data_IF_664865610743
#
_entry.id   IF_664865610743
#
_cell.length_a   1.000
_cell.length_b   1.000
_cell.length_c   1.000
_cell.angle_alpha   90.00
_cell.angle_beta   90.00
_cell.angle_gamma   90.00
#
_symmetry.space_group_name_H-M   'P 1'
#
loop_
_entity.id
_entity.type
_entity.pdbx_description
1 polymer ?
#
# COMPACT_ATOMS: atom_id res chain seq x y z
N UNK A 1 23.20 15.06 11.59
CA UNK A 1 22.10 15.84 10.58
C UNK A 1 20.90 16.97 10.52
N UNK A 2 20.49 17.60 10.41
CA UNK A 2 19.53 18.53 10.54
C UNK A 2 18.27 17.99 10.08
N UNK A 3 17.95 17.44 8.84
CA UNK A 3 16.92 17.15 8.07
C UNK A 3 17.19 15.96 7.45
N UNK A 4 16.04 15.07 7.23
CA UNK A 4 15.75 13.91 6.32
C UNK A 4 14.53 13.67 5.74
N UNK A 5 14.31 13.09 4.61
CA UNK A 5 13.25 13.33 3.74
C UNK A 5 13.88 12.34 3.53
N UNK A 6 12.48 11.26 3.36
CA UNK A 6 11.60 9.55 2.59
C UNK A 6 10.86 9.94 1.75
N UNK A 7 11.34 9.69 0.75
CA UNK A 7 10.26 9.57 -0.34
C UNK A 7 9.76 8.23 -0.52
N UNK A 8 8.46 7.54 -0.39
CA UNK A 8 8.31 6.44 -0.66
C UNK A 8 7.34 6.28 -2.10
N UNK A 9 8.35 5.81 -3.59
CA UNK A 9 7.64 5.85 -4.94
C UNK A 9 7.53 4.53 -5.22
N UNK A 10 6.43 4.41 -5.23
CA UNK A 10 5.71 2.85 -5.88
C UNK A 10 5.99 2.82 -6.82
N UNK A 11 6.56 1.54 -7.40
CA UNK A 11 6.63 0.52 -8.66
C UNK A 11 8.33 1.17 -9.48
N UNK A 12 8.92 1.72 -8.39
CA UNK A 12 10.76 2.13 -8.31
C UNK A 12 11.32 0.18 -8.30
N UNK A 13 11.83 -0.10 -9.25
CA UNK A 13 12.61 -0.96 -9.46
C UNK A 13 14.67 -1.09 -9.47
N UNK A 14 15.41 -1.63 -9.26
CA UNK A 14 17.11 -1.10 -9.80
C UNK A 14 16.82 -1.11 -11.20
N UNK A 15 16.64 -1.95 -12.00
CA UNK A 15 16.45 -1.59 -13.20
C UNK A 15 16.30 -0.24 -13.69
N UNK A 16 15.05 0.54 -12.85
CA UNK A 16 15.00 1.63 -13.53
C UNK A 16 16.16 3.24 -13.37
N UNK A 17 16.83 2.36 -12.43
CA UNK A 17 18.10 3.86 -12.31
C UNK A 17 19.22 3.99 -13.43
N UNK A 18 18.63 3.91 -14.88
CA UNK A 18 19.25 4.36 -15.31
C UNK A 18 19.74 5.96 -16.01
N UNK A 19 20.52 6.92 -15.92
CA UNK A 19 20.17 8.15 -16.13
C UNK A 19 19.33 9.06 -16.94
N UNK A 20 18.63 8.31 -17.80
CA UNK A 20 17.74 8.34 -18.94
C UNK A 20 16.39 8.60 -18.62
N UNK A 21 15.83 7.43 -17.43
CA UNK A 21 14.49 7.38 -17.09
C UNK A 21 14.44 8.03 -15.78
N UNK A 22 15.35 7.96 -14.85
CA UNK A 22 15.15 8.23 -13.79
C UNK A 22 16.67 9.25 -13.02
N UNK A 23 17.01 10.01 -13.51
CA UNK A 23 18.10 11.16 -13.52
C UNK A 23 18.02 11.81 -12.18
N UNK A 24 17.35 11.90 -11.60
CA UNK A 24 17.34 12.82 -10.07
C UNK A 24 17.46 11.67 -9.05
N UNK A 25 16.83 10.40 -9.35
CA UNK A 25 17.43 9.99 -8.43
C UNK A 25 18.20 9.08 -8.49
N UNK A 26 19.00 8.70 -9.34
CA UNK A 26 20.18 8.04 -9.76
C UNK A 26 21.12 9.63 -9.33
N UNK A 27 21.02 10.66 -9.29
CA UNK A 27 22.07 11.36 -8.55
C UNK A 27 21.74 11.74 -7.29
N UNK A 28 20.67 11.51 -6.39
CA UNK A 28 21.10 11.13 -4.78
C UNK A 28 21.91 10.07 -4.98
N UNK A 29 21.65 8.66 -5.61
CA UNK A 29 22.83 7.60 -5.33
C UNK A 29 24.14 8.03 -5.58
N UNK A 30 24.13 8.76 -6.33
CA UNK A 30 26.25 8.50 -6.88
C UNK A 30 26.57 8.55 -5.93
N UNK A 31 26.69 10.03 -4.26
CA UNK A 31 27.29 9.66 -3.69
C UNK A 31 27.43 9.19 -2.67
N UNK A 32 25.78 8.52 -2.46
CA UNK A 32 25.47 7.81 -1.28
C UNK A 32 25.50 6.18 -1.84
N UNK A 33 24.36 5.60 -1.63
CA UNK A 33 24.40 3.68 -1.51
C UNK A 33 22.85 3.86 -2.16
N UNK A 34 22.95 2.30 -3.35
CA UNK A 34 22.02 1.71 -3.57
C UNK A 34 21.59 0.42 -3.43
N UNK A 35 20.40 -0.45 -3.08
CA UNK A 35 19.66 -1.64 -2.66
C UNK A 35 18.59 -1.94 -3.24
N UNK A 36 18.70 -3.48 -3.80
CA UNK A 36 17.26 -4.09 -4.23
C UNK A 36 16.75 -3.96 -2.69
N UNK A 37 15.17 -3.36 -2.52
CA UNK A 37 14.76 -3.54 -1.36
C UNK A 37 13.73 -4.53 -1.27
N UNK A 38 13.94 -5.67 0.33
CA UNK A 38 13.38 -6.57 0.24
C UNK A 38 12.16 -6.50 1.02
N UNK A 39 10.46 -5.90 0.72
CA UNK A 39 9.67 -6.09 1.53
C UNK A 39 9.27 -6.74 2.55
N UNK A 40 8.55 -6.49 3.47
CA UNK A 40 7.89 -7.78 4.37
C UNK A 40 6.82 -8.50 3.63
N UNK A 41 6.16 -9.49 4.08
CA UNK A 41 5.29 -10.13 3.44
C UNK A 41 4.29 -10.16 4.05
N UNK A 42 2.80 -10.05 3.92
CA UNK A 42 2.91 -9.07 2.38
C UNK A 42 3.04 -7.96 1.90
N UNK A 43 4.13 -7.74 0.51
CA UNK A 43 4.30 -6.93 -0.01
C UNK A 43 3.06 -5.73 -0.53
N UNK A 44 2.06 -5.51 0.60
CA UNK A 44 0.95 -4.31 0.03
C UNK A 44 1.39 -3.13 1.16
N UNK A 45 1.08 -2.03 0.57
CA UNK A 45 1.74 -0.66 1.23
C UNK A 45 0.76 -0.77 2.70
N UNK A 46 0.49 -1.22 2.76
CA UNK A 46 0.20 -1.10 4.98
C UNK A 46 1.16 -1.73 5.29
N UNK A 47 0.95 -3.00 4.98
CA UNK A 47 2.11 -3.83 5.73
C UNK A 47 3.67 -3.56 5.43
N UNK A 48 4.14 -3.22 4.27
CA UNK A 48 5.44 -2.63 4.21
C UNK A 48 5.52 -1.20 4.92
N UNK A 49 4.66 -0.13 4.60
CA UNK A 49 4.83 1.17 4.90
C UNK A 49 4.74 0.76 6.71
N UNK A 50 3.89 0.12 7.22
CA UNK A 50 3.84 0.00 9.11
C UNK A 50 5.31 -0.63 8.98
N UNK A 51 6.26 -1.36 8.50
CA UNK A 51 7.37 -2.18 8.75
C UNK A 51 9.03 -1.31 8.59
N UNK A 52 8.80 -0.14 7.52
CA UNK A 52 9.32 0.71 7.78
C UNK A 52 9.36 1.79 8.34
N UNK A 53 8.09 1.95 8.99
CA UNK A 53 8.29 3.59 10.18
C UNK A 53 8.50 2.70 11.28
N UNK A 54 8.47 1.35 11.86
CA UNK A 54 8.34 0.81 12.57
C UNK A 54 9.80 0.01 13.21
N UNK A 55 10.27 -0.28 12.12
CA UNK A 55 11.51 -1.23 12.02
C UNK A 55 10.99 -2.78 12.58
N UNK A 56 9.89 -3.39 12.31
CA UNK A 56 9.20 -4.64 13.01
C UNK A 56 8.60 -4.83 11.86
N UNK A 57 8.60 -6.51 11.88
CA UNK A 57 7.57 -7.23 11.34
C UNK A 57 6.11 -7.62 11.35
N UNK A 58 5.41 -8.09 10.60
CA UNK A 58 3.78 -7.81 10.48
C UNK A 58 3.17 -8.66 11.93
N UNK A 59 3.99 -9.39 12.55
CA UNK A 59 4.07 -10.37 13.83
C UNK A 59 3.49 -9.52 15.37
N UNK A 60 4.70 -8.13 14.98
CA UNK A 60 4.80 -7.16 16.06
C UNK A 60 3.78 -6.14 15.50
N UNK A 61 3.94 -5.62 14.58
CA UNK A 61 3.29 -4.05 14.67
C UNK A 61 1.29 -4.38 14.13
N UNK A 62 1.24 -6.01 13.90
CA UNK A 62 -0.13 -6.00 12.95
C UNK A 62 -0.91 -5.62 12.08
N UNK A 63 -0.05 -5.24 11.57
CA UNK A 63 -0.96 -4.70 10.34
C UNK A 63 -0.04 -6.04 8.79
N UNK A 64 -1.39 -6.65 8.97
CA UNK A 64 -1.43 -8.00 8.46
C UNK A 64 -1.38 -7.80 6.67
N UNK A 65 -2.04 -6.70 6.23
CA UNK A 65 -2.74 -6.55 5.15
C UNK A 65 -2.83 -5.05 4.78
N UNK A 66 -4.02 -4.74 3.90
CA UNK A 66 -4.42 -3.38 3.82
C UNK A 66 -6.16 -3.46 4.10
N UNK A 67 -5.83 -4.27 4.78
CA UNK A 67 -7.73 -4.75 5.06
C UNK A 67 -7.01 -5.42 6.18
N UNK A 68 -7.97 -5.56 7.37
CA UNK A 68 -8.16 -6.44 8.37
C UNK A 68 -9.59 -6.57 8.71
N UNK A 69 -10.07 -8.15 9.25
CA UNK A 69 -10.85 -8.57 9.77
C UNK A 69 -11.01 -8.63 11.35
N UNK A 70 -12.14 -7.87 11.99
CA UNK A 70 -12.11 -7.92 13.20
C UNK A 70 -13.77 -9.21 13.48
N UNK A 71 -13.08 -10.23 13.78
CA UNK A 71 -13.33 -11.83 14.39
C UNK A 71 -15.10 -11.17 15.22
N UNK A 72 -14.67 -10.46 16.24
CA UNK A 72 -15.96 -9.85 17.09
C UNK A 72 -16.90 -9.30 16.92
N UNK A 73 -16.65 -8.35 15.79
CA UNK A 73 -17.95 -7.48 14.66
C UNK A 73 -18.31 -8.29 13.51
N UNK A 74 -17.44 -9.27 13.05
CA UNK A 74 -18.12 -10.02 11.75
C UNK A 74 -17.38 -8.73 10.58
N UNK A 75 -16.55 -7.75 11.24
CA UNK A 75 -16.38 -6.90 9.54
C UNK A 75 -14.94 -6.61 9.21
N UNK A 76 -15.09 -6.78 7.88
CA UNK A 76 -13.72 -6.47 7.25
C UNK A 76 -13.98 -5.23 6.80
N UNK A 77 -12.52 -4.37 7.16
CA UNK A 77 -12.63 -2.84 6.58
C UNK A 77 -10.89 -2.75 6.03
N UNK A 78 -11.19 -2.06 4.79
CA UNK A 78 -9.79 -1.73 4.29
C UNK A 78 -9.63 -0.43 4.25
N UNK A 79 -8.20 0.05 4.26
CA UNK A 79 -7.44 1.28 4.12
C UNK A 79 -8.22 2.10 5.21
N UNK A 80 -8.25 1.62 6.85
CA UNK A 80 -8.37 2.20 7.50
C UNK A 80 -7.06 2.95 8.29
N UNK A 81 -7.36 4.49 8.07
CA UNK A 81 -6.07 5.75 8.72
C UNK A 81 -5.71 5.70 10.01
N UNK A 82 -6.15 5.01 10.70
CA UNK A 82 -6.04 5.08 12.21
C UNK A 82 -4.77 4.37 12.81
N UNK A 83 -3.88 5.53 13.23
CA UNK A 83 -2.67 5.31 13.76
C UNK A 83 -2.84 4.29 14.80
N UNK A 84 -3.75 3.93 15.91
CA UNK A 84 -4.10 2.86 16.48
C UNK A 84 -3.72 1.67 16.52
N UNK A 85 -4.17 1.13 14.99
CA UNK A 85 -4.11 -0.21 14.42
C UNK A 85 -2.10 -0.48 14.60
N UNK A 86 -1.41 0.43 14.73
CA UNK A 86 -0.22 -0.17 14.29
C UNK A 86 0.15 -0.24 15.73
N UNK A 87 0.38 -1.91 16.40
CA UNK A 87 1.03 -1.74 17.98
C UNK A 87 2.17 -1.71 18.27
N UNK A 88 2.97 -0.80 16.84
CA UNK A 88 4.38 -0.74 17.79
C UNK A 88 4.51 1.05 17.90
N UNK A 89 5.32 0.86 18.33
CA UNK A 89 5.79 2.66 17.85
C UNK A 89 6.59 2.87 16.94
N UNK A 90 6.34 3.78 15.71
CA UNK A 90 6.67 4.54 14.96
C UNK A 90 8.23 5.13 15.21
N UNK A 91 8.73 5.53 13.89
CA UNK A 91 9.85 6.79 14.07
C UNK A 91 9.85 7.85 14.41
N UNK A 92 8.33 8.68 14.63
CA UNK A 92 8.13 9.91 15.39
C UNK A 92 8.55 9.82 16.35
N UNK A 93 7.78 8.67 17.21
CA UNK A 93 7.81 8.54 18.49
C UNK A 93 9.40 8.39 19.29
N UNK A 94 9.96 6.89 18.37
CA UNK A 94 11.40 7.38 18.44
C UNK A 94 12.34 8.60 18.75
N UNK A 95 11.91 9.20 17.42
CA UNK A 95 12.74 10.83 17.76
C UNK A 95 12.48 11.44 18.30
N UNK A 96 11.16 12.06 18.95
CA UNK A 96 10.73 12.80 19.72
C UNK A 96 11.44 12.16 21.10
N UNK A 97 11.16 11.03 21.43
CA UNK A 97 11.63 10.28 22.78
C UNK A 97 13.66 10.48 22.81
N UNK A 98 14.12 10.24 21.70
CA UNK A 98 15.35 10.93 21.59
C UNK A 98 15.54 12.69 21.52
N UNK A 99 14.94 13.25 20.88
CA UNK A 99 14.94 14.52 21.33
C UNK A 99 13.64 14.80 20.38
N UNK A 100 12.94 15.75 21.77
CA UNK A 100 11.94 16.21 21.77
C UNK A 100 11.45 17.57 20.73
N UNK A 101 12.45 18.43 20.44
CA UNK A 101 12.47 19.83 19.45
C UNK A 101 13.00 19.35 18.23
N UNK A 102 13.02 17.61 18.07
CA UNK A 102 12.86 17.35 16.58
C UNK A 102 11.44 17.53 16.05
N UNK A 103 10.93 18.49 14.92
CA UNK A 103 9.67 18.66 14.21
C UNK A 103 9.85 16.95 13.10
N UNK A 104 8.60 16.50 13.19
CA UNK A 104 8.09 15.22 12.05
C UNK A 104 7.16 15.65 11.42
N UNK A 105 6.98 15.52 9.63
CA UNK A 105 5.85 15.59 9.12
C UNK A 105 5.86 14.28 7.96
N UNK A 106 4.23 14.16 8.36
CA UNK A 106 3.78 12.85 7.54
C UNK A 106 3.24 12.84 6.30
N UNK A 107 3.14 12.61 5.16
CA UNK A 107 1.62 13.45 3.99
C UNK A 107 1.76 11.83 3.28
N UNK A 108 0.45 11.64 3.61
CA UNK A 108 -0.21 10.29 3.15
C UNK A 108 0.53 8.76 3.37
N UNK A 109 1.04 8.95 4.05
CA UNK A 109 1.77 7.63 4.75
C UNK A 109 0.73 6.96 4.84
N UNK A 110 0.22 5.66 5.09
CA UNK A 110 -0.88 4.88 6.02
C UNK A 110 -0.55 4.66 6.91
N UNK A 111 -2.29 4.74 7.44
CA UNK A 111 -2.00 4.36 9.13
C UNK A 111 -1.64 5.71 9.89
N UNK A 112 -1.97 6.76 9.54
CA UNK A 112 -1.20 7.81 10.20
C UNK A 112 -2.09 8.76 10.92
N UNK A 113 -3.62 8.76 10.37
CA UNK A 113 -4.40 9.04 11.26
C UNK A 113 -4.33 9.25 12.74
N UNK A 114 -4.16 10.74 13.55
CA UNK A 114 -4.21 10.12 15.10
C UNK A 114 -2.31 9.83 15.45
N UNK A 115 -1.65 9.62 14.71
CA UNK A 115 -0.17 9.68 15.06
C UNK A 115 0.42 10.46 15.53
N UNK A 116 1.28 10.32 16.90
CA UNK A 116 2.18 11.40 17.41
C UNK A 116 3.04 11.93 16.45
N UNK A 117 3.03 12.26 15.45
CA UNK A 117 3.71 13.11 14.66
C UNK A 117 3.16 14.85 14.18
N UNK A 118 4.34 15.48 14.52
CA UNK A 118 3.31 17.12 14.47
C UNK A 118 2.36 17.38 13.40
N UNK A 119 3.24 16.79 12.16
CA UNK A 119 2.44 17.57 11.33
C UNK A 119 1.85 15.91 10.81
N UNK A 120 0.59 16.00 9.97
CA UNK A 120 0.08 14.84 9.42
C UNK A 120 -1.05 15.23 8.21
N UNK A 121 -0.95 14.79 7.36
CA UNK A 121 -1.70 14.83 6.40
C UNK A 121 -1.94 13.76 5.65
N UNK A 122 -3.40 13.20 5.69
CA UNK A 122 -3.91 12.36 5.07
C UNK A 122 -5.37 12.13 4.28
N UNK A 123 -5.85 11.25 3.47
CA UNK A 123 -7.26 11.48 2.82
C UNK A 123 -7.77 10.87 4.34
N UNK A 124 -9.23 12.06 4.48
CA UNK A 124 -10.70 11.39 5.73
C UNK A 124 -11.51 12.11 4.77
N UNK A 125 -12.18 11.34 3.29
CA UNK A 125 -13.58 11.85 3.16
C UNK A 125 -14.41 11.68 3.73
N UNK A 126 -15.57 12.85 4.04
CA UNK A 126 -16.60 12.69 4.46
C UNK A 126 -17.81 12.42 3.90
N UNK A 127 -18.61 11.55 4.27
CA UNK A 127 -19.72 11.24 3.68
C UNK A 127 -21.12 12.02 4.70
N UNK A 128 -21.70 13.04 3.64
CA UNK A 128 -23.18 13.62 3.80
C UNK A 128 -23.91 12.48 3.56
N UNK A 129 -25.55 13.31 3.88
CA UNK A 129 -26.58 12.20 3.05
C UNK A 129 -26.81 12.59 1.15
N UNK A 130 -26.39 13.46 0.33
CA UNK A 130 -26.38 13.62 -0.50
C UNK A 130 -24.83 13.57 -1.45
N UNK A 131 -23.96 13.69 -0.77
CA UNK A 131 -22.83 14.07 -1.62
C UNK A 131 -21.44 13.43 -0.59
N UNK A 132 -20.80 12.91 -1.00
CA UNK A 132 -19.20 12.91 -0.05
C UNK A 132 -18.05 14.47 -0.57
N UNK A 133 -17.83 15.19 0.58
CA UNK A 133 -16.74 15.80 0.87
C UNK A 133 -15.17 15.39 0.61
N UNK A 134 -14.20 15.82 -0.31
CA UNK A 134 -13.20 15.43 -0.46
C UNK A 134 -12.32 16.06 0.68
N UNK A 135 -12.20 15.42 1.67
CA UNK A 135 -11.62 16.08 2.58
C UNK A 135 -10.40 15.32 3.09
N UNK A 136 -9.24 16.31 3.27
CA UNK A 136 -7.75 15.49 4.45
C UNK A 136 -8.19 15.37 5.70
N UNK A 137 -7.88 14.92 6.79
CA UNK A 137 -7.50 14.65 8.24
C UNK A 137 -6.38 15.46 8.32
N UNK A 138 -6.22 16.28 9.23
CA UNK A 138 -4.90 17.15 9.34
C UNK A 138 -4.43 17.43 10.75
N UNK A 139 -2.98 17.71 11.24
CA UNK A 139 -2.92 17.49 12.31
C UNK A 139 -1.47 18.50 12.04
N UNK A 140 -1.56 20.15 12.33
CA UNK A 140 -2.17 20.44 13.48
C UNK A 140 -3.61 20.40 12.82
N UNK A 141 -5.08 20.90 14.06
CA UNK A 141 -6.28 21.24 13.30
C UNK A 141 -5.79 22.88 12.22
N UNK A 142 -6.45 22.41 11.09
CA UNK A 142 -6.59 23.75 10.31
C UNK A 142 -5.31 23.52 8.71
N UNK A 143 -3.95 22.73 9.53
CA UNK A 143 -3.27 22.76 8.54
C UNK A 143 -3.84 22.41 7.44
N UNK A 144 -4.67 21.22 6.86
CA UNK A 144 -5.34 20.93 5.28
C UNK A 144 -6.12 22.55 5.09
N UNK A 145 -6.62 23.04 5.67
CA UNK A 145 -7.26 23.88 5.22
C UNK A 145 -6.32 25.39 4.79
N UNK A 146 -5.04 25.47 5.32
CA UNK A 146 -3.87 26.17 4.82
C UNK A 146 -2.98 26.33 3.62
N UNK A 147 -3.12 24.57 3.33
CA UNK A 147 -2.65 23.94 1.71
C UNK A 147 -3.87 23.94 1.13
N UNK A 148 -5.09 23.86 1.43
CA UNK A 148 -6.58 24.16 0.27
C UNK A 148 -6.48 25.48 -0.43
N UNK A 149 -5.95 26.22 1.04
CA UNK A 149 -5.91 27.84 0.51
C UNK A 149 -4.94 27.83 -0.76
N UNK A 150 -3.56 27.62 -0.52
CA UNK A 150 -2.39 27.71 -1.34
C UNK A 150 -2.39 26.88 -2.57
N UNK A 151 -3.04 25.57 -2.68
CA UNK A 151 -2.64 24.37 -3.77
C UNK A 151 -4.15 24.05 -4.10
N UNK A 152 -5.41 24.63 -3.72
CA UNK A 152 -6.11 23.91 -4.10
C UNK A 152 -6.60 22.66 -3.26
N UNK A 153 -8.19 22.34 -3.43
CA UNK A 153 -8.69 21.26 -2.82
C UNK A 153 -7.81 19.85 -3.44
N UNK A 154 -7.79 18.58 -2.86
CA UNK A 154 -7.08 17.73 -2.76
C UNK A 154 -8.02 16.78 -3.50
N UNK A 155 -8.07 16.34 -4.70
CA UNK A 155 -8.93 15.56 -5.81
C UNK A 155 -8.69 14.27 -4.89
N UNK A 156 -9.25 13.58 -4.68
CA UNK A 156 -9.60 12.11 -4.03
C UNK A 156 -9.43 11.23 -5.23
N UNK A 157 -10.66 11.40 -6.33
CA UNK A 157 -10.78 11.18 -7.31
C UNK A 157 -9.41 10.61 -8.24
N UNK A 158 -8.41 12.06 -8.01
CA UNK A 158 -7.40 11.48 -8.69
C UNK A 158 -6.29 10.41 -8.02
N UNK A 159 -7.02 10.16 -6.84
CA UNK A 159 -6.10 9.17 -5.86
C UNK A 159 -6.64 7.89 -5.75
N UNK A 160 -7.62 7.74 -6.22
CA UNK A 160 -8.19 6.34 -6.54
C UNK A 160 -9.40 6.18 -7.21
N UNK A 161 -9.67 5.21 -8.06
CA UNK A 161 -10.74 5.11 -8.79
C UNK A 161 -10.57 5.54 -10.51
N UNK A 162 -11.37 5.28 -11.40
CA UNK A 162 -10.89 5.42 -12.82
C UNK A 162 -10.26 6.38 -13.05
N UNK A 163 -10.49 7.62 -12.15
CA UNK A 163 -9.37 8.88 -12.63
C UNK A 163 -8.13 8.68 -11.77
N UNK A 164 -7.67 7.97 -11.52
CA UNK A 164 -6.53 7.99 -10.25
C UNK A 164 -5.21 8.02 -11.34
N UNK A 165 -4.56 9.05 -11.33
CA UNK A 165 -3.15 9.24 -12.00
C UNK A 165 -2.27 10.24 -11.10
N UNK A 166 -1.34 10.68 -11.82
CA UNK A 166 -0.03 11.26 -11.53
C UNK A 166 -0.35 13.10 -10.97
N UNK A 167 -1.98 13.07 -10.92
CA UNK A 167 -1.77 14.91 -10.29
C UNK A 167 -2.57 14.39 -8.74
N UNK A 168 -2.72 13.37 -8.43
CA UNK A 168 -2.56 13.10 -6.72
C UNK A 168 -1.39 13.53 -6.00
N UNK A 169 -0.75 12.97 -6.95
CA UNK A 169 0.68 12.73 -6.42
C UNK A 169 1.51 14.58 -6.66
N UNK A 170 1.30 15.18 -7.16
CA UNK A 170 1.96 16.26 -7.73
C UNK A 170 1.13 17.53 -6.70
N UNK A 171 0.09 17.17 -6.41
CA UNK A 171 -0.94 17.81 -5.12
C UNK A 171 0.01 17.22 -3.92
N UNK A 172 0.02 16.21 -3.68
CA UNK A 172 1.57 15.63 -2.27
C UNK A 172 2.91 16.66 -2.31
N UNK A 173 3.21 16.21 -3.52
CA UNK A 173 4.83 17.41 -3.95
C UNK A 173 4.36 18.69 -2.81
N UNK A 174 3.81 19.38 -3.86
CA UNK A 174 3.16 21.01 -3.46
C UNK A 174 3.14 20.44 -2.32
N UNK A 175 2.32 20.18 -1.45
CA UNK A 175 1.86 19.96 -0.05
C UNK A 175 3.21 19.61 0.53
N UNK A 176 4.28 18.84 0.11
CA UNK A 176 5.70 18.45 0.83
C UNK A 176 6.60 19.73 0.43
N UNK A 177 6.40 20.61 -0.65
CA UNK A 177 7.46 21.36 -0.84
C UNK A 177 6.78 22.58 -0.03
N UNK A 178 5.42 22.83 0.34
CA UNK A 178 5.43 24.05 0.83
C UNK A 178 5.57 23.80 2.41
N UNK A 179 4.69 22.19 3.09
CA UNK A 179 5.71 22.08 4.48
C UNK A 179 6.64 22.10 4.54
N UNK A 180 7.89 22.02 3.89
CA UNK A 180 9.86 22.36 4.17
C UNK A 180 9.73 23.24 3.88
N UNK A 181 9.19 24.57 3.45
CA UNK A 181 9.09 25.65 3.28
C UNK A 181 9.02 26.30 4.58
N UNK A 182 7.49 26.21 4.79
CA UNK A 182 7.00 26.65 6.49
C UNK A 182 6.78 26.42 7.42
N UNK A 183 7.22 25.12 7.32
CA UNK A 183 7.00 24.17 8.64
C UNK A 183 8.63 23.47 9.00
N UNK A 184 9.48 23.65 7.93
CA UNK A 184 11.01 22.99 7.98
C UNK A 184 10.83 22.18 9.06
N UNK A 185 10.30 20.78 8.69
CA UNK A 185 10.67 19.75 9.76
C UNK A 185 11.71 19.03 9.85
N UNK A 186 12.30 18.31 10.39
CA UNK A 186 13.61 17.97 10.53
C UNK A 186 13.48 16.64 10.06
N UNK A 187 12.39 15.74 10.04
CA UNK A 187 11.71 14.35 9.26
C UNK A 187 10.48 14.75 8.98
N UNK A 188 10.55 14.35 7.10
CA UNK A 188 9.77 14.59 6.20
C UNK A 188 9.15 13.57 5.43
N UNK A 189 8.20 12.77 5.84
CA UNK A 189 7.76 11.21 5.00
C UNK A 189 6.96 11.42 3.71
N UNK A 190 7.16 11.60 2.83
CA UNK A 190 5.96 11.77 1.52
C UNK A 190 5.56 10.75 0.99
N UNK A 191 4.56 9.72 0.74
CA UNK A 191 4.14 9.19 -0.26
C UNK A 191 3.77 9.25 -1.96
N UNK A 192 4.50 8.70 -2.40
CA UNK A 192 4.35 9.38 -3.84
C UNK A 192 3.31 8.01 -4.84
N UNK A 193 2.15 7.77 -4.76
CA UNK A 193 1.41 5.78 -5.24
C UNK A 193 1.33 6.02 -6.63
N UNK A 194 1.28 7.46 -7.69
CA UNK A 194 0.96 7.09 -8.95
C UNK A 194 1.03 6.07 -9.76
N UNK A 195 2.41 5.79 -9.71
CA UNK A 195 3.26 4.52 -10.70
C UNK A 195 2.77 3.01 -10.65
N UNK A 196 1.48 3.03 -9.13
CA UNK A 196 0.96 1.68 -8.90
C UNK A 196 -0.29 1.45 -9.68
N UNK A 197 -0.66 2.47 -9.98
CA UNK A 197 -1.99 2.87 -10.88
C UNK A 197 -1.89 2.28 -12.66
N UNK A 198 -0.78 3.06 -12.69
CA UNK A 198 -0.79 2.78 -14.27
C UNK A 198 -0.08 0.86 -14.42
N UNK A 199 0.59 0.60 -13.34
CA UNK A 199 1.06 -1.01 -13.49
C UNK A 199 0.27 -1.81 -13.29
N UNK A 200 -1.02 -1.74 -12.25
CA UNK A 200 -2.13 -2.21 -12.02
C UNK A 200 -2.97 -2.71 -14.10
N UNK A 201 -3.42 -1.08 -14.05
CA UNK A 201 -4.20 -0.79 -15.87
C UNK A 201 -3.51 -2.02 -16.49
N UNK A 202 -2.34 -1.65 -16.81
CA UNK A 202 -1.40 -1.81 -17.82
C UNK A 202 -0.28 -2.80 -17.79
N UNK A 203 0.36 -3.02 -16.83
CA UNK A 203 1.13 -4.74 -16.71
C UNK A 203 2.52 -3.26 -16.20
N UNK A 204 3.68 -3.91 -16.09
CA UNK A 204 4.41 -3.70 -15.45
C UNK A 204 5.79 -2.87 -16.40
N UNK A 205 5.55 -3.14 -17.68
CA UNK A 205 6.35 -3.23 -18.66
C UNK A 205 5.73 -2.05 -19.45
N UNK A 206 4.52 -1.42 -19.27
CA UNK A 206 3.84 -0.46 -20.27
C UNK A 206 4.75 0.71 -20.62
N UNK A 207 4.17 1.29 -21.36
CA UNK A 207 4.78 2.90 -21.71
C UNK A 207 4.34 3.91 -20.49
N UNK A 208 3.12 3.47 -20.19
CA UNK A 208 2.42 4.50 -19.31
C UNK A 208 3.16 4.41 -18.28
N UNK A 209 3.59 3.05 -17.44
CA UNK A 209 4.58 3.33 -16.13
C UNK A 209 5.69 3.71 -16.08
N UNK A 210 6.31 3.77 -17.25
CA UNK A 210 7.83 4.81 -17.10
C UNK A 210 7.68 5.70 -17.61
N UNK A 211 6.30 6.35 -17.84
CA UNK A 211 5.65 7.68 -18.12
C UNK A 211 5.81 8.69 -16.64
N UNK A 212 4.84 7.44 -15.58
CA UNK A 212 4.53 7.83 -14.55
C UNK A 212 5.76 8.08 -13.55
N UNK A 213 6.53 7.14 -13.77
CA UNK A 213 7.96 7.09 -13.23
C UNK A 213 8.91 8.26 -13.32
N UNK A 214 9.00 8.71 -14.57
CA UNK A 214 9.51 10.09 -14.96
C UNK A 214 9.05 10.98 -14.19
N UNK A 215 7.62 11.18 -14.23
CA UNK A 215 7.52 12.02 -13.69
C UNK A 215 7.60 12.21 -11.38
N UNK A 216 7.28 10.54 -11.46
CA UNK A 216 7.80 10.20 -10.21
C UNK A 216 9.74 10.95 -9.76
N UNK A 217 10.25 11.28 -10.81
CA UNK A 217 11.14 11.25 -11.00
C UNK A 217 11.43 12.81 -10.78
N UNK A 218 11.13 13.43 -11.22
CA UNK A 218 10.39 15.05 -11.51
C UNK A 218 10.14 15.25 -10.12
N UNK A 219 9.30 14.81 -9.34
CA UNK A 219 9.07 15.24 -8.07
C UNK A 219 9.80 15.12 -7.35
N UNK A 220 11.10 14.41 -7.01
CA UNK A 220 12.35 13.65 -6.38
C UNK A 220 12.95 14.91 -6.85
N UNK A 221 13.21 15.38 -7.91
CA UNK A 221 14.19 16.49 -8.84
C UNK A 221 13.59 17.65 -8.22
N UNK A 222 12.69 18.25 -7.95
CA UNK A 222 12.10 19.20 -7.18
C UNK A 222 12.02 19.52 -5.69
N UNK A 223 11.61 18.56 -4.96
CA UNK A 223 12.03 18.24 -3.33
C UNK A 223 13.39 18.80 -3.26
N UNK A 224 14.41 17.86 -3.94
CA UNK A 224 16.01 18.35 -3.60
C UNK A 224 16.20 20.06 -4.02
N UNK A 225 15.63 20.42 -5.39
CA UNK A 225 15.54 21.97 -5.38
C UNK A 225 15.14 23.10 -4.71
N UNK A 226 14.25 22.24 -3.83
CA UNK A 226 13.63 22.84 -2.51
C UNK A 226 14.22 23.12 -1.87
N UNK A 227 15.42 21.84 -1.02
CA UNK A 227 15.72 21.84 -0.09
C UNK A 227 17.29 22.95 -0.37
N UNK A 228 17.84 22.90 -1.34
CA UNK A 228 18.62 23.50 -2.38
C UNK A 228 18.20 25.07 -2.17
N UNK A 229 16.98 25.93 -2.75
CA UNK A 229 16.59 27.07 -2.53
C UNK A 229 16.98 27.40 -1.13
N UNK A 230 16.09 26.69 0.02
CA UNK A 230 16.28 26.84 1.23
C UNK A 230 17.63 27.05 2.20
N UNK A 231 18.99 26.69 1.02
CA UNK A 231 19.73 26.72 1.83
C UNK A 231 20.10 25.56 2.64
N UNK A 232 19.34 24.12 2.96
CA UNK A 232 19.52 23.30 3.99
C UNK A 232 20.08 21.72 2.98
N UNK A 233 19.66 22.04 1.73
CA UNK A 233 20.80 20.43 0.88
C UNK A 233 21.54 19.72 1.61
N UNK A 234 23.07 20.62 1.97
CA UNK A 234 23.87 19.82 2.82
C UNK A 234 23.89 19.48 3.88
N UNK A 235 22.74 19.78 4.70
CA UNK A 235 22.68 19.43 5.86
C UNK A 235 21.44 17.97 5.66
N UNK A 236 20.80 17.76 4.79
CA UNK A 236 19.51 17.39 3.88
C UNK A 236 20.00 15.70 3.28
N UNK A 237 19.51 14.45 4.31
CA UNK A 237 20.14 13.38 3.55
C UNK A 237 18.37 12.89 3.04
N UNK A 238 18.47 12.54 1.51
CA UNK A 238 17.00 12.05 0.70
C UNK A 238 17.37 10.54 0.91
N UNK A 239 16.19 9.77 1.19
CA UNK A 239 16.20 8.49 1.07
C UNK A 239 14.85 8.24 0.36
N UNK A 240 14.98 7.81 -1.06
CA UNK A 240 13.96 6.74 -1.89
C UNK A 240 13.84 5.68 -1.77
N UNK A 241 12.59 5.07 -1.35
CA UNK A 241 12.45 3.86 -1.35
C UNK A 241 11.31 3.24 -3.02
N UNK A 242 10.70 2.21 -2.95
CA UNK A 242 9.63 1.71 -3.65
C UNK A 242 9.44 0.25 -2.42
N UNK A 243 8.14 0.65 -2.25
CA UNK A 243 7.68 -0.44 -0.86
C UNK A 243 7.72 -2.36 -1.64
N UNK A 244 7.39 -2.35 -2.66
CA UNK A 244 7.41 -3.56 -3.66
C UNK A 244 7.47 -3.48 -5.32
N UNK A 245 7.73 -4.45 -6.15
CA UNK A 245 7.62 -4.21 -7.46
C UNK A 245 6.45 -5.12 -8.23
N UNK A 246 5.92 -5.39 -9.23
CA UNK A 246 4.70 -5.35 -9.66
C UNK A 246 4.85 -7.17 -10.52
N UNK A 247 4.17 -7.62 -10.11
CA UNK A 247 3.88 -8.93 -11.40
C UNK A 247 3.36 -8.63 -12.27
N UNK A 248 3.16 -8.90 -13.64
CA UNK A 248 2.44 -8.73 -15.05
C UNK A 248 1.54 -10.34 -14.78
N UNK A 249 0.22 -9.88 -14.75
CA UNK A 249 -1.01 -11.07 -14.37
C UNK A 249 -2.04 -10.47 -15.59
N UNK A 250 -2.55 -12.07 -15.60
CA UNK A 250 -3.56 -12.19 -17.13
C UNK A 250 -5.24 -12.69 -16.53
N UNK A 251 -5.07 -13.13 -15.11
CA UNK A 251 -6.35 -13.09 -14.46
C UNK A 251 -6.69 -13.00 -13.05
N UNK A 252 -7.74 -13.39 -12.51
CA UNK A 252 -8.06 -13.51 -11.48
C UNK A 252 -8.42 -15.04 -10.31
N UNK A 253 -8.39 -14.53 -9.77
CA UNK A 253 -9.22 -16.28 -8.85
C UNK A 253 -10.14 -15.98 -7.96
N UNK A 254 -11.39 -15.95 -7.92
CA UNK A 254 -12.49 -15.67 -7.35
C UNK A 254 -12.55 -16.54 -5.86
N UNK A 255 -11.46 -16.40 -4.79
CA UNK A 255 -11.31 -17.01 -4.00
C UNK A 255 -12.83 -17.69 -2.83
N UNK A 256 -13.07 -16.47 -2.89
CA UNK A 256 -14.85 -16.52 -2.26
C UNK A 256 -15.98 -17.40 -3.04
N UNK A 257 -15.62 -17.52 -4.23
CA UNK A 257 -16.43 -18.34 -5.35
C UNK A 257 -16.03 -19.95 -4.86
N UNK A 258 -14.97 -19.93 -5.11
CA UNK A 258 -14.36 -21.28 -4.69
C UNK A 258 -14.97 -21.92 -3.22
N UNK A 259 -14.62 -21.36 -2.20
CA UNK A 259 -15.15 -21.28 -0.94
C UNK A 259 -16.68 -21.70 -1.23
N UNK A 260 -17.48 -20.98 -2.00
CA UNK A 260 -18.89 -21.49 -1.48
C UNK A 260 -19.31 -22.55 -2.47
N UNK A 261 -18.23 -22.54 -3.59
CA UNK A 261 -18.86 -24.25 -4.57
C UNK A 261 -18.19 -25.06 -3.41
N UNK A 262 -17.37 -25.12 -2.66
CA UNK A 262 -17.47 -26.33 -1.68
C UNK A 262 -17.90 -26.45 -0.32
N UNK A 263 -19.01 -24.98 -0.31
CA UNK A 263 -20.36 -25.44 0.54
C UNK A 263 -19.57 -24.85 2.04
N UNK A 264 -18.58 -24.10 1.90
CA UNK A 264 -17.41 -23.51 2.72
C UNK A 264 -18.29 -21.74 3.05
N UNK A 265 -18.62 -21.21 1.85
CA UNK A 265 -18.92 -19.77 2.26
C UNK A 265 -20.56 -20.12 2.02
N UNK A 266 -21.56 -18.97 3.11
CA UNK A 266 -22.55 -18.76 2.83
C UNK A 266 -22.90 -17.05 2.57
N UNK A 267 -24.08 -17.30 1.90
CA UNK A 267 -24.36 -15.54 1.52
C UNK A 267 -26.37 -15.65 1.64
N UNK A 268 -26.13 -14.51 1.88
CA UNK A 268 -27.28 -13.99 2.40
C UNK A 268 -28.16 -13.04 0.63
N UNK A 269 -29.69 -13.53 0.68
CA UNK A 269 -29.75 -13.12 -0.49
C UNK A 269 -31.36 -12.31 -0.09
N UNK A 270 -30.57 -10.82 -0.57
CA UNK A 270 -31.28 -9.41 0.02
C UNK A 270 -31.65 -8.69 -1.21
N UNK A 271 -32.96 -8.44 -1.65
CA UNK A 271 -33.44 -7.25 -2.59
C UNK A 271 -32.47 -8.17 -3.99
N UNK A 272 -32.94 -9.27 -4.21
CA UNK A 272 -31.95 -10.32 -5.35
C UNK A 272 -30.44 -9.81 -5.78
N UNK A 273 -30.07 -9.14 -4.37
CA UNK A 273 -28.36 -9.36 -4.55
C UNK A 273 -28.26 -10.31 -3.48
N UNK A 274 -26.50 -10.93 -3.33
CA UNK A 274 -26.33 -11.93 -2.95
C UNK A 274 -24.74 -10.86 -1.79
N UNK A 275 -25.38 -11.19 -0.72
CA UNK A 275 -24.28 -10.49 0.43
C UNK A 275 -23.59 -11.57 1.08
N UNK A 276 -22.31 -11.59 1.61
CA UNK A 276 -21.56 -12.42 2.32
C UNK A 276 -22.04 -12.54 3.88
N UNK A 277 -22.10 -13.62 4.19
CA UNK A 277 -22.80 -14.21 5.63
C UNK A 277 -21.84 -14.83 6.09
N UNK A 278 -20.94 -13.94 7.11
CA UNK A 278 -19.71 -14.32 8.14
C UNK A 278 -19.90 -15.09 9.17
N UNK A 279 -21.87 -14.79 9.65
CA UNK A 279 -21.86 -15.99 10.70
C UNK A 279 -22.41 -17.43 10.36
N UNK A 280 -22.66 -17.68 9.36
CA UNK A 280 -22.95 -18.78 8.70
C UNK A 280 -21.86 -19.47 7.63
N UNK A 281 -20.76 -18.47 7.38
CA UNK A 281 -19.63 -19.35 6.54
C UNK A 281 -18.76 -19.81 7.43
N UNK A 282 -18.45 -21.04 6.93
CA UNK A 282 -17.54 -22.06 7.40
C UNK A 282 -16.10 -21.40 7.28
N UNK A 283 -15.47 -20.60 6.30
CA UNK A 283 -14.40 -19.85 5.46
C UNK A 283 -14.70 -18.77 4.72
N UNK A 284 -13.71 -18.04 4.68
CA UNK A 284 -13.84 -16.67 3.72
C UNK A 284 -12.41 -16.22 3.75
N UNK A 285 -12.51 -15.42 2.25
CA UNK A 285 -11.22 -15.46 1.89
C UNK A 285 -11.23 -13.87 2.07
N UNK A 286 -10.61 -13.01 2.98
CA UNK A 286 -10.23 -11.17 3.07
C UNK A 286 -8.89 -11.73 1.44
N UNK A 287 -9.00 -10.82 0.51
CA UNK A 287 -7.88 -10.96 -0.53
C UNK A 287 -7.43 -9.64 -0.62
N UNK A 288 -6.17 -9.57 -0.83
CA UNK A 288 -5.32 -8.43 -1.49
C UNK A 288 -4.49 -8.54 -2.16
N UNK A 289 -4.56 -8.45 -3.30
CA UNK A 289 -3.68 -8.40 -4.89
C UNK A 289 -3.51 -10.20 -4.67
N UNK A 290 -2.01 -10.40 -4.49
CA UNK A 290 -1.89 -11.92 -4.86
C UNK A 290 -1.59 -13.01 -3.42
N UNK A 291 -2.19 -12.30 -2.57
CA UNK A 291 -2.16 -12.99 -1.63
C UNK A 291 -3.73 -12.40 -0.74
N UNK A 292 -4.23 -13.64 0.17
CA UNK A 292 -5.59 -13.95 0.69
C UNK A 292 -5.38 -14.30 2.21
N UNK A 293 -6.00 -13.77 3.40
CA UNK A 293 -5.78 -14.45 4.88
C UNK A 293 -7.26 -15.06 4.15
N UNK A 294 -7.38 -16.13 4.97
CA UNK A 294 -8.25 -17.27 4.77
C UNK A 294 -8.63 -17.38 6.59
N UNK A 295 -9.86 -16.88 6.65
CA UNK A 295 -10.16 -16.90 8.03
C UNK A 295 -11.34 -18.56 7.89
N UNK A 296 -11.03 -19.40 9.35
CA UNK A 296 -11.71 -20.81 8.97
C UNK A 296 -12.05 -20.66 10.55
N UNK A 297 -13.49 -21.23 10.33
CA UNK A 297 -14.18 -21.28 11.64
C UNK A 297 -13.53 -23.09 12.18
N UNK A 298 -13.31 -23.33 13.61
CA UNK A 298 -12.73 -24.81 13.86
C UNK A 298 -13.77 -25.65 13.12
N UNK A 299 -12.82 -26.64 12.71
CA UNK A 299 -13.00 -28.12 12.43
C UNK A 299 -13.36 -28.16 10.72
N UNK A 300 -12.80 -26.73 9.97
CA UNK A 300 -13.66 -26.80 8.79
C UNK A 300 -12.12 -26.51 8.23
N UNK A 301 -10.96 -26.79 8.95
CA UNK A 301 -9.37 -26.38 8.54
C UNK A 301 -8.92 -27.51 7.13
N UNK A 302 -9.14 -28.50 7.23
CA UNK A 302 -8.89 -29.70 6.19
C UNK A 302 -9.64 -29.45 4.83
N UNK A 303 -10.81 -29.23 5.44
CA UNK A 303 -11.71 -29.20 3.68
C UNK A 303 -11.26 -27.92 2.90
N UNK A 304 -11.17 -26.88 3.84
CA UNK A 304 -10.82 -25.75 3.37
C UNK A 304 -9.49 -25.54 2.44
N UNK A 305 -8.39 -26.27 3.26
CA UNK A 305 -7.32 -26.08 2.66
C UNK A 305 -7.69 -27.18 0.95
N UNK A 306 -8.09 -28.41 1.33
CA UNK A 306 -8.28 -29.14 0.15
C UNK A 306 -8.95 -28.18 -0.97
N UNK A 307 -10.21 -27.16 -0.47
CA UNK A 307 -10.59 -26.55 -1.55
C UNK A 307 -9.57 -25.66 -2.08
N UNK A 308 -8.94 -25.11 -1.61
CA UNK A 308 -7.94 -24.27 -2.24
C UNK A 308 -6.30 -24.75 -2.92
N UNK A 309 -6.17 -25.58 -2.58
CA UNK A 309 -4.71 -26.79 -3.15
C UNK A 309 -5.63 -27.33 -4.54
N UNK A 310 -6.62 -27.46 -4.43
CA UNK A 310 -7.39 -28.04 -5.72
C UNK A 310 -7.51 -26.86 -6.84
N UNK A 311 -7.69 -25.31 -6.57
CA UNK A 311 -7.48 -24.30 -7.26
C UNK A 311 -6.51 -23.96 -8.34
N UNK A 312 -7.21 -23.73 -9.55
CA UNK A 312 -5.62 -23.35 -10.48
C UNK A 312 -5.81 -21.80 -10.14
N UNK A 313 -4.05 -21.14 -10.11
CA UNK A 313 -4.16 -20.31 -9.63
C UNK A 313 -3.67 -19.86 -8.19
N UNK A 314 -3.77 -20.53 -7.33
CA UNK A 314 -3.49 -21.05 -5.96
C UNK A 314 -1.97 -21.78 -6.13
N UNK A 315 -0.91 -21.27 -6.01
CA UNK A 315 0.32 -21.30 -5.85
C UNK A 315 1.08 -22.09 -4.80
N UNK A 316 0.71 -21.42 -3.17
CA UNK A 316 1.13 -21.95 -2.00
C UNK A 316 -0.06 -21.74 -1.06
N UNK A 317 -0.04 -22.04 0.19
CA UNK A 317 -0.56 -22.22 1.73
C UNK A 317 0.27 -22.07 2.47
N UNK A 318 0.21 -21.28 2.94
CA UNK A 318 1.21 -20.89 4.24
C UNK A 318 -0.05 -21.49 5.93
N UNK A 319 0.61 -22.49 6.66
CA UNK A 319 -0.27 -23.07 7.85
C UNK A 319 0.53 -22.01 8.80
N UNK A 320 0.58 -22.25 10.06
CA UNK A 320 1.08 -22.14 10.98
C UNK A 320 2.95 -21.48 10.96
N UNK A 321 3.48 -22.82 10.45
CA UNK A 321 4.95 -23.16 10.23
C UNK A 321 5.16 -22.00 9.13
N UNK A 322 4.37 -21.93 7.96
CA UNK A 322 4.63 -21.06 6.91
C UNK A 322 4.55 -19.30 7.10
N UNK A 323 3.39 -18.98 8.41
CA UNK A 323 3.26 -17.89 8.87
C UNK A 323 4.29 -17.56 9.39
N UNK A 324 4.61 -18.36 10.46
CA UNK A 324 6.01 -17.70 11.61
C UNK A 324 7.06 -17.99 10.41
N UNK A 325 7.61 -18.34 9.27
CA UNK A 325 8.79 -18.20 8.49
C UNK A 325 9.20 -17.21 8.05
N UNK A 326 7.26 -16.47 7.59
CA UNK A 326 7.55 -14.83 6.84
C UNK A 326 6.80 -13.81 7.75
N UNK A 327 6.97 -14.22 8.74
CA UNK A 327 6.95 -13.03 10.17
C UNK A 327 5.41 -12.63 10.33
N UNK A 328 4.24 -13.21 9.64
CA UNK A 328 3.00 -12.64 9.59
C UNK A 328 1.84 -13.62 10.58
N UNK A 329 2.60 -14.29 11.31
CA UNK A 329 2.15 -14.60 12.23
C UNK A 329 1.15 -14.11 13.72
N UNK A 330 0.39 -13.20 13.06
CA UNK A 330 -0.15 -12.22 14.39
C UNK A 330 -1.75 -12.72 14.38
N UNK A 331 -2.47 -12.65 15.26
CA UNK A 331 -3.66 -12.92 15.58
C UNK A 331 -4.66 -12.24 14.82
N UNK A 332 -4.33 -11.58 14.39
CA UNK A 332 -5.06 -10.28 12.89
C UNK A 332 -5.16 -11.35 11.69
N UNK A 333 -4.11 -12.42 11.65
CA UNK A 333 -4.22 -13.21 10.77
C UNK A 333 -4.70 -14.48 10.48
N UNK A 334 -5.31 -14.80 9.35
CA UNK A 334 -6.11 -15.99 8.77
C UNK A 334 -5.63 -17.18 9.43
N UNK A 335 -6.50 -18.24 9.66
CA UNK A 335 -5.55 -19.41 10.26
C UNK A 335 -4.67 -20.16 8.97
N UNK A 336 -4.98 -19.87 7.56
CA UNK A 336 -4.02 -20.01 7.00
C UNK A 336 -3.86 -18.98 6.12
N UNK A 337 -2.86 -18.45 5.20
CA UNK A 337 -2.70 -17.73 4.12
C UNK A 337 -2.23 -18.55 2.51
N UNK A 338 -3.15 -17.86 1.65
CA UNK A 338 -3.20 -18.20 0.52
C UNK A 338 -2.07 -17.25 -0.80
N UNK A 339 -1.17 -17.45 -1.69
CA UNK A 339 -0.62 -17.17 -2.68
C UNK A 339 -0.97 -17.29 -4.05
N UNK A 340 -0.86 -16.48 -4.39
CA UNK A 340 -1.49 -16.37 -5.65
C UNK A 340 -0.34 -17.25 -6.93
N UNK A 341 -0.63 -17.82 -7.80
CA UNK A 341 0.02 -18.12 -9.29
C UNK A 341 1.24 -16.64 -9.61
N UNK A 342 2.50 -16.43 -9.78
CA UNK A 342 3.07 -15.34 -10.68
C UNK A 342 2.41 -14.40 -11.13
N UNK A 343 1.41 -15.12 -12.23
CA UNK A 343 0.79 -14.69 -12.90
C UNK A 343 -0.94 -14.47 -12.68
N UNK A 344 -1.38 -14.53 -11.39
CA UNK A 344 -2.64 -14.73 -10.98
C UNK A 344 -3.04 -13.62 -9.82
N UNK A 345 -4.34 -13.15 -9.63
CA UNK A 345 -3.88 -12.46 -8.49
C UNK A 345 -5.77 -13.14 -8.05
N UNK A 346 -6.17 -12.65 -6.82
CA UNK A 346 -6.91 -12.88 -5.85
C UNK A 346 -8.41 -12.01 -6.24
N UNK A 347 -9.46 -11.94 -6.60
CA UNK A 347 -10.38 -11.26 -6.62
C UNK A 347 -11.45 -11.73 -5.72
N UNK A 348 -12.34 -10.74 -5.11
CA UNK A 348 -13.07 -11.19 -3.79
C UNK A 348 -14.46 -11.58 -3.54
N UNK A 349 -14.58 -11.82 -5.17
CA UNK A 349 -15.99 -12.15 -6.03
C UNK A 349 -16.55 -13.50 -5.16
N UNK A 350 -17.92 -13.77 -4.64
CA UNK A 350 -18.82 -14.75 -4.64
C UNK A 350 -19.85 -15.31 -5.41
N UNK A 351 -20.31 -13.84 -6.22
CA UNK A 351 -21.25 -14.72 -7.20
C UNK A 351 -20.95 -15.36 -8.57
N UNK A 352 -22.09 -16.37 -8.54
CA UNK A 352 -22.13 -16.69 -9.88
C UNK A 352 -22.59 -15.80 -11.27
N UNK A 353 -23.81 -15.08 -10.65
CA UNK A 353 -24.55 -14.31 -11.97
C UNK A 353 -23.89 -12.93 -11.37
N UNK A 354 -23.33 -12.21 -12.51
CA UNK A 354 -22.82 -10.86 -12.26
C UNK A 354 -24.70 -9.77 -12.12
N UNK A 355 -25.56 -10.27 -12.71
CA UNK A 355 -26.76 -9.78 -11.95
C UNK A 355 -26.57 -9.57 -10.32
N UNK A 356 -26.43 -10.73 -9.78
CA UNK A 356 -26.63 -10.95 -8.34
C UNK A 356 -25.48 -9.95 -7.13
N UNK A 357 -24.26 -9.60 -8.22
CA UNK A 357 -23.48 -8.96 -7.36
C UNK A 357 -24.09 -7.40 -6.23
N UNK A 358 -23.58 -7.62 -5.40
CA UNK A 358 -24.04 -6.92 -4.31
C UNK A 358 -23.71 -5.50 -5.07
N UNK A 359 -24.63 -3.97 -4.47
CA UNK A 359 -24.70 -2.63 -5.13
C UNK A 359 -23.28 -2.23 -4.95
N UNK A 360 -22.38 -2.60 -4.77
CA UNK A 360 -20.87 -2.11 -4.07
C UNK A 360 -20.13 -2.10 -5.04
N UNK A 361 -20.15 -3.70 -5.35
CA UNK A 361 -18.95 -4.16 -6.49
C UNK A 361 -19.29 -3.32 -7.30
N UNK A 362 -20.46 -2.76 -8.32
CA UNK A 362 -20.34 -1.65 -9.32
C UNK A 362 -19.88 -0.40 -9.25
N UNK A 363 -18.95 0.12 -7.88
CA UNK A 363 -18.85 1.46 -7.18
C UNK A 363 -17.32 1.37 -7.08
N UNK A 364 -16.91 2.62 -7.44
CA UNK A 364 -15.72 3.05 -6.48
C UNK A 364 -15.90 2.58 -4.53
N UNK A 365 -15.42 2.03 -4.44
CA UNK A 365 -16.22 1.69 -2.61
C UNK A 365 -15.05 0.79 -1.78
N UNK A 366 -14.32 1.39 -1.59
CA UNK A 366 -12.82 0.41 -0.78
C UNK A 366 -13.28 0.38 0.54
N UNK A 367 -14.39 0.62 1.00
CA UNK A 367 -14.72 0.33 2.68
C UNK A 367 -15.95 -0.08 2.43
N UNK A 368 -16.91 -1.08 1.77
CA UNK A 368 -17.62 -2.01 2.13
C UNK A 368 -17.14 -3.42 1.39
N UNK A 369 -15.95 -3.44 0.16
CA UNK A 369 -15.70 -4.04 -0.48
C UNK A 369 -14.66 -5.14 0.58
N UNK A 370 -14.97 -6.49 0.80
CA UNK A 370 -14.21 -6.87 1.82
C UNK A 370 -13.34 -7.92 1.14
N UNK A 371 -12.30 -7.03 0.66
CA UNK A 371 -11.16 -7.64 -0.35
C UNK A 371 -10.84 -6.41 -1.25
N UNK A 372 -9.50 -6.07 -1.43
CA UNK A 372 -8.74 -5.18 -2.26
C UNK A 372 -9.37 -5.38 -3.73
N UNK A 373 -10.10 -4.56 -4.57
CA UNK A 373 -10.65 -4.68 -5.64
C UNK A 373 -9.95 -3.67 -6.63
N UNK A 374 -8.66 -4.00 -7.74
CA UNK A 374 -8.30 -3.09 -8.45
C UNK A 374 -8.96 -2.98 -9.94
N UNK A 375 -9.86 -3.69 -9.96
CA UNK A 375 -11.83 -3.39 -10.99
C UNK A 375 -11.57 -1.89 -11.12
N UNK A 376 -11.79 -1.00 -9.32
CA UNK A 376 -11.86 0.03 -9.45
C UNK A 376 -11.90 1.37 -10.19
N UNK A 377 -10.01 0.60 -11.05
CA UNK A 377 -9.50 1.48 -11.22
C UNK A 377 -10.01 1.85 -12.91
N UNK A 378 -11.08 0.56 -13.40
CA UNK A 378 -11.70 1.18 -14.59
C UNK A 378 -13.04 1.28 -14.73
N UNK A 379 -13.40 1.77 -15.73
CA UNK A 379 -15.20 2.39 -15.87
C UNK A 379 -15.33 1.93 -16.61
N UNK A 380 -16.35 0.95 -17.05
CA UNK A 380 -17.63 1.02 -18.31
C UNK A 380 -18.45 1.94 -19.15
N UNK A 381 -18.00 2.28 -20.01
CA UNK A 381 -17.85 3.63 -21.03
C UNK A 381 -19.51 3.20 -21.34
N UNK A 382 -20.38 2.48 -20.78
CA UNK A 382 -21.78 2.24 -21.54
C UNK A 382 -22.78 2.79 -20.08
N UNK A 383 -22.17 1.96 -19.11
CA UNK A 383 -22.75 2.03 -18.00
C UNK A 383 -22.94 2.97 -17.01
N UNK A 384 -21.45 3.81 -16.79
CA UNK A 384 -20.72 4.49 -16.25
C UNK A 384 -20.54 4.36 -14.66
N UNK A 385 -20.02 3.16 -14.42
CA UNK A 385 -19.93 2.23 -13.53
C UNK A 385 -18.81 1.04 -13.30
N UNK A 386 -18.11 0.94 -12.52
CA UNK A 386 -17.28 -0.23 -12.19
C UNK A 386 -17.44 -1.25 -13.33
N UNK A 387 -16.84 -1.74 -14.02
CA UNK A 387 -16.85 -3.10 -14.46
C UNK A 387 -16.58 -4.55 -13.27
N UNK A 388 -16.92 -5.20 -13.59
CA UNK A 388 -16.92 -6.82 -12.73
C UNK A 388 -15.61 -7.69 -14.13
N UNK A 389 -14.98 -7.35 -14.67
CA UNK A 389 -14.33 -8.07 -15.65
C UNK A 389 -12.97 -7.74 -14.80
N UNK A 390 -12.29 -8.92 -14.12
CA UNK A 390 -10.87 -8.64 -13.50
C UNK A 390 -9.92 -9.20 -14.55
N UNK A 391 -10.39 -8.99 -15.69
CA UNK A 391 -9.04 -9.59 -17.06
C UNK A 391 -8.37 -8.39 -17.13
N UNK A 392 -9.38 -7.26 -16.67
CA UNK A 392 -8.64 -5.67 -16.97
C UNK A 392 -7.36 -5.63 -16.35
N UNK A 393 -7.10 -6.06 -15.44
CA UNK A 393 -6.19 -5.95 -14.37
C UNK A 393 -5.05 -6.87 -14.66
N UNK A 394 -3.34 -6.09 -15.00
CA UNK A 394 -2.74 -6.24 -15.87
C UNK A 394 -1.32 -6.58 -15.15
N UNK A 395 -1.33 -6.10 -13.86
CA UNK A 395 -0.24 -6.04 -13.06
C UNK A 395 -0.72 -6.07 -11.58
N UNK A 396 -0.03 -6.57 -10.39
CA UNK A 396 -0.08 -6.71 -9.19
C UNK A 396 0.90 -7.36 -8.45
N UNK A 397 0.88 -7.62 -7.14
CA UNK A 397 1.90 -7.31 -6.33
C UNK A 397 1.56 -8.29 -4.88
N UNK A 398 2.11 -8.65 -3.89
CA UNK A 398 1.42 -8.92 -2.51
C UNK A 398 2.32 -10.42 -2.24
N UNK A 399 3.01 -10.98 -3.25
CA UNK A 399 3.87 -11.97 -3.01
C UNK A 399 5.35 -12.17 -2.01
N UNK A 400 6.05 -13.39 -1.65
CA UNK A 400 7.03 -12.97 -0.83
C UNK A 400 8.10 -12.41 -1.97
N UNK A 401 8.94 -11.64 -1.84
CA UNK A 401 9.92 -11.50 -2.40
C UNK A 401 10.83 -12.16 -2.95
N UNK A 402 12.01 -12.45 -3.65
CA UNK A 402 12.99 -13.52 -4.51
C UNK A 402 14.13 -12.88 -5.12
N UNK A 403 14.95 -12.97 -3.85
CA UNK A 403 16.57 -12.32 -5.01
C UNK A 403 16.91 -12.93 -6.02
N UNK A 404 16.95 -13.91 -6.23
CA UNK A 404 17.70 -14.73 -7.08
C UNK A 404 16.28 -14.68 -8.45
N UNK A 405 15.78 -13.96 -8.31
CA UNK A 405 14.74 -13.96 -9.77
C UNK A 405 14.01 -12.67 -9.85
N UNK A 406 14.52 -11.59 -8.86
CA UNK A 406 14.54 -10.00 -8.76
C UNK A 406 12.91 -9.82 -8.34
N UNK A 407 12.03 -10.88 -7.54
CA UNK A 407 10.55 -10.70 -7.81
C UNK A 407 10.10 -9.69 -6.64
N UNK A 408 9.36 -9.09 -7.11
CA UNK A 408 8.88 -8.11 -5.54
C UNK A 408 9.66 -7.19 -4.81
N UNK A 409 10.76 -7.11 -5.32
CA UNK A 409 12.16 -6.61 -4.92
C UNK A 409 11.77 -5.00 -5.28
N UNK A 410 11.18 -3.89 -4.39
CA UNK A 410 11.46 -2.91 -4.67
C UNK A 410 12.80 -2.15 -5.32
N UNK A 411 12.95 -0.77 -4.38
CA UNK A 411 14.02 -0.17 -4.31
C UNK A 411 14.86 0.46 -3.31
N UNK A 412 15.63 0.52 -2.52
CA UNK A 412 16.51 1.65 -1.73
C UNK A 412 17.42 2.46 -2.61
N UNK A 413 17.34 3.71 -2.13
CA UNK A 413 18.61 4.90 -2.82
C UNK A 413 18.54 6.03 -2.00
N UNK A 414 19.44 6.23 -1.29
CA UNK A 414 19.44 7.34 -0.45
C UNK A 414 20.96 8.29 -0.62
N UNK A 415 20.90 9.20 -0.34
CA UNK A 415 22.11 10.36 -1.01
C UNK A 415 23.28 10.10 0.24
N UNK A 416 23.29 9.24 1.05
CA UNK A 416 24.39 8.68 2.33
C UNK A 416 24.34 7.22 2.55
N UNK A 417 25.67 6.84 2.98
CA UNK A 417 25.82 5.49 3.56
C UNK A 417 25.32 5.14 5.03
N UNK A 418 24.56 4.06 4.88
CA UNK A 418 24.50 4.02 6.49
C UNK A 418 24.08 2.45 6.68
N UNK A 419 24.88 1.18 5.87
CA UNK A 419 25.39 0.15 6.31
C UNK A 419 24.39 -0.49 6.63
N UNK A 420 23.17 -0.43 5.86
CA UNK A 420 22.13 -1.53 6.38
C UNK A 420 22.08 -2.37 4.80
N UNK A 421 22.76 -2.00 3.99
CA UNK A 421 23.16 -3.36 2.22
C UNK A 421 23.47 -4.35 3.20
N UNK A 422 23.14 -6.12 2.99
CA UNK A 422 23.52 -6.90 2.83
C UNK A 422 25.00 -7.09 2.12
N UNK A 423 25.48 -8.48 2.07
CA UNK A 423 26.70 -8.99 1.25
C UNK A 423 25.90 -9.27 -0.04
N UNK A 424 24.54 -9.45 0.17
CA UNK A 424 24.11 -10.16 -1.34
C UNK A 424 23.52 -8.86 -1.67
N UNK A 425 23.50 -7.60 -1.48
CA UNK A 425 23.33 -6.19 -1.93
C UNK A 425 21.76 -5.93 -2.13
N UNK A 426 21.39 -6.61 -0.66
CA UNK A 426 19.90 -6.20 -0.89
C UNK A 426 19.61 -5.15 0.67
N UNK A 427 18.66 -4.30 1.08
CA UNK A 427 18.74 -3.71 2.02
C UNK A 427 17.17 -4.77 2.67
N UNK A 428 16.42 -4.97 4.10
CA UNK A 428 15.40 -5.10 4.75
C UNK A 428 14.60 -3.48 4.63
N UNK A 429 13.57 -3.60 3.95
CA UNK A 429 12.56 -2.88 4.56
C UNK A 429 12.47 -2.16 5.95
N UNK A 430 12.43 -3.30 7.12
CA UNK A 430 12.75 -3.24 8.19
C UNK A 430 13.62 -1.97 9.03
N UNK A 431 14.79 -2.20 8.04
CA UNK A 431 16.51 -1.51 7.98
C UNK A 431 16.47 -0.41 8.64
N UNK A 432 15.25 0.36 7.40
CA UNK A 432 14.75 1.86 7.10
C UNK A 432 15.10 2.73 8.29
N UNK A 433 13.97 2.31 9.05
CA UNK A 433 14.09 2.87 10.37
C UNK A 433 15.51 3.53 11.10
N UNK A 434 16.15 2.50 10.88
CA UNK A 434 17.33 3.02 11.58
C UNK A 434 18.19 3.81 10.73
N UNK A 435 18.43 4.09 9.62
CA UNK A 435 18.96 5.27 9.01
C UNK A 435 18.38 6.88 9.32
N UNK A 436 17.17 6.81 9.57
CA UNK A 436 16.14 8.17 10.22
C UNK A 436 16.80 8.29 11.52
N UNK A 437 16.99 6.98 12.27
CA UNK A 437 16.95 7.64 13.86
C UNK A 437 18.26 7.39 14.15
N UNK A 438 19.54 6.80 13.45
CA UNK A 438 20.98 7.06 13.81
C UNK A 438 21.94 7.96 12.86
N UNK A 439 21.14 8.86 12.66
CA UNK A 439 21.44 9.93 11.64
C UNK A 439 21.85 11.23 12.31
#
# INVERSE_FOLDING_TARGET
MNYSILLDVVGLEEKHLNSSLLPNVAKIAENGEVAKLEPTFPAVTSTVQASILSGKYPREHGIISNGLYDRSTYNVSFWEQSSSLVQTQRVWDTVKQKNNNKKTAVLFWQNTMYANSDIVVTPRPIHLDDKMVMWCYSKPVGYYEKLKEKLGEFNLASYWGPFASHKSSEWIANAAEYTLESEKPNFLFVYIPHADYSAQRFGKGAVQVRDDLKKADEIVGRLVQKATNLGIREETQFIIISEYAFNDVSGAVPLNLVLRDAGLLSIRTIQEKEYLDFEYSKAFAMVDHQVAHIYIKNGYERETKKALENTDGVAMILDSSGKKELAIDHDRSGEIIAISARDRWFSYYWWHDEGKAPDFARKVDIHRKPGYDPVELFIDQKTKSIPLDARLVKGSHGRPSDLQTDEGLGIYASSKRHGIISESGSARCVDIMKCLVDS
#
